data_IF_513693695944
#
_entry.id   IF_513693695944
#
_cell.length_a   1.000
_cell.length_b   1.000
_cell.length_c   1.000
_cell.angle_alpha   90.00
_cell.angle_beta   90.00
_cell.angle_gamma   90.00
#
_symmetry.space_group_name_H-M   'P 1'
#
loop_
_entity.id
_entity.type
_entity.pdbx_description
1 polymer ?
#
# COMPACT_ATOMS: atom_id res chain seq x y z
N UNK A 1 -5.20 -8.89 7.82
CA UNK A 1 -6.84 -9.08 8.83
C UNK A 1 -6.50 -10.93 8.47
N UNK A 2 -7.10 -11.28 9.70
CA UNK A 2 -7.21 -13.00 9.61
C UNK A 2 -8.75 -13.23 9.69
N UNK A 3 -9.30 -14.54 9.27
CA UNK A 3 -10.84 -14.77 9.67
C UNK A 3 -10.73 -16.68 9.96
N UNK A 4 -11.07 -17.12 11.02
CA UNK A 4 -11.13 -18.45 11.33
C UNK A 4 -12.75 -19.02 10.60
N UNK A 5 -12.43 -20.11 10.32
CA UNK A 5 -13.56 -21.33 10.23
C UNK A 5 -13.39 -22.78 10.16
N UNK A 6 -14.35 -23.29 9.76
CA UNK A 6 -14.23 -25.02 10.08
C UNK A 6 -14.79 -25.23 8.51
N UNK A 7 -14.14 -25.98 8.05
CA UNK A 7 -14.21 -26.83 6.63
C UNK A 7 -14.73 -28.13 7.28
N UNK A 8 -15.91 -28.80 6.97
CA UNK A 8 -16.68 -30.10 7.01
C UNK A 8 -15.96 -30.38 5.85
N UNK A 9 -15.48 -31.73 5.90
CA UNK A 9 -14.58 -32.82 4.78
C UNK A 9 -15.60 -33.88 4.55
N UNK A 10 -16.44 -33.98 3.17
CA UNK A 10 -17.42 -35.06 3.29
C UNK A 10 -17.12 -36.29 3.29
N UNK A 11 -16.17 -36.81 4.31
CA UNK A 11 -15.83 -37.95 4.67
C UNK A 11 -14.79 -37.99 6.01
N UNK A 12 -14.57 -36.98 6.89
CA UNK A 12 -13.69 -36.69 7.42
C UNK A 12 -14.21 -35.88 8.94
N UNK A 13 -13.29 -36.00 9.87
CA UNK A 13 -13.69 -34.98 10.98
C UNK A 13 -13.24 -33.27 10.40
N UNK A 14 -14.42 -32.34 10.77
CA UNK A 14 -13.95 -31.16 10.12
C UNK A 14 -12.69 -30.40 10.58
N UNK A 15 -12.28 -30.06 9.60
CA UNK A 15 -10.58 -29.31 9.92
C UNK A 15 -10.54 -27.80 9.78
N UNK A 16 -10.23 -27.16 10.84
CA UNK A 16 -9.81 -25.62 11.69
C UNK A 16 -9.34 -25.15 10.28
N UNK A 17 -9.83 -23.80 9.57
CA UNK A 17 -9.02 -23.49 8.43
C UNK A 17 -9.14 -21.61 9.48
N UNK A 18 -8.02 -21.18 9.02
CA UNK A 18 -8.14 -19.51 8.88
C UNK A 18 -7.78 -18.88 7.48
N UNK A 19 -8.56 -18.06 7.36
CA UNK A 19 -8.30 -16.89 6.21
C UNK A 19 -8.02 -15.44 6.29
N UNK A 20 -6.58 -15.45 5.23
CA UNK A 20 -6.06 -14.44 5.59
C UNK A 20 -5.98 -13.31 3.89
N UNK A 21 -5.99 -12.34 4.39
CA UNK A 21 -5.96 -11.26 3.56
C UNK A 21 -5.42 -9.87 3.56
N UNK A 22 -4.88 -9.52 2.46
CA UNK A 22 -3.35 -8.79 2.64
C UNK A 22 -3.02 -7.98 1.26
N UNK A 23 -1.74 -7.82 1.63
CA UNK A 23 -1.09 -6.80 0.24
C UNK A 23 -0.37 -8.08 -0.80
N UNK A 24 0.10 -8.22 -1.90
CA UNK A 24 0.35 -9.31 -2.55
C UNK A 24 1.38 -9.62 -2.06
N UNK A 25 2.45 -8.85 -1.94
CA UNK A 25 3.74 -9.01 -1.62
C UNK A 25 3.67 -9.65 0.11
N UNK A 26 3.12 -9.03 1.00
CA UNK A 26 2.87 -9.59 2.36
C UNK A 26 2.49 -11.02 2.36
N UNK A 27 1.03 -11.41 1.29
CA UNK A 27 0.65 -12.85 1.08
C UNK A 27 1.11 -13.79 0.50
N UNK A 28 2.38 -13.56 -0.66
CA UNK A 28 2.41 -14.41 -1.59
C UNK A 28 4.17 -15.40 -0.98
N UNK A 29 4.60 -14.19 -0.18
CA UNK A 29 6.28 -14.75 0.59
C UNK A 29 5.75 -15.51 1.73
N UNK A 30 5.08 -15.86 1.86
CA UNK A 30 3.80 -16.84 3.36
C UNK A 30 3.71 -18.31 2.40
N UNK A 31 3.19 -17.90 1.55
CA UNK A 31 3.12 -18.82 0.67
C UNK A 31 3.46 -20.12 -0.21
N UNK A 32 3.53 -21.49 0.32
CA UNK A 32 4.56 -22.77 -0.43
C UNK A 32 3.70 -23.07 -1.34
N UNK A 33 2.12 -22.71 -1.43
CA UNK A 33 1.24 -23.95 -2.21
C UNK A 33 0.22 -22.59 -2.94
N UNK A 34 -0.27 -23.09 -3.93
CA UNK A 34 -1.46 -22.25 -4.47
C UNK A 34 -2.52 -23.09 -4.68
N UNK A 35 -3.76 -23.08 -5.04
CA UNK A 35 -4.95 -23.44 -5.31
C UNK A 35 -5.25 -23.33 -6.28
N UNK A 36 -5.81 -24.57 -7.03
CA UNK A 36 -6.23 -24.76 -8.37
C UNK A 36 -7.86 -25.43 -8.28
N UNK A 37 -8.72 -25.32 -9.60
CA UNK A 37 -9.82 -25.35 -9.33
C UNK A 37 -10.58 -26.54 -9.31
N UNK A 38 -9.12 -28.05 -9.65
CA UNK A 38 -9.36 -29.31 -9.20
C UNK A 38 -9.40 -29.80 -7.67
N UNK A 39 -9.39 -27.91 -6.73
CA UNK A 39 -9.21 -28.47 -5.40
C UNK A 39 -7.52 -29.35 -5.30
N UNK A 40 -6.93 -29.12 -6.17
CA UNK A 40 -5.57 -29.66 -5.88
C UNK A 40 -4.79 -28.12 -4.98
N UNK A 41 -3.76 -28.53 -4.01
CA UNK A 41 -2.89 -27.69 -3.80
C UNK A 41 -1.22 -27.73 -4.39
N UNK A 42 -1.11 -27.52 -5.80
CA UNK A 42 0.38 -27.60 -6.06
C UNK A 42 1.21 -26.90 -5.60
N UNK A 43 2.96 -27.14 -4.79
CA UNK A 43 4.10 -25.90 -4.71
C UNK A 43 4.15 -24.75 -5.31
N UNK A 44 3.89 -23.74 -5.06
CA UNK A 44 4.42 -22.78 -5.37
C UNK A 44 5.75 -22.50 -5.66
N UNK A 45 6.28 -22.44 -6.86
CA UNK A 45 7.55 -22.33 -7.16
C UNK A 45 7.80 -20.97 -7.34
N UNK A 46 9.08 -20.72 -7.40
CA UNK A 46 9.71 -19.02 -7.58
C UNK A 46 9.35 -18.53 -9.58
N UNK A 47 9.04 -19.55 -10.28
CA UNK A 47 8.47 -19.25 -11.63
C UNK A 47 6.73 -18.66 -11.43
N UNK A 48 6.08 -19.80 -10.97
CA UNK A 48 4.98 -19.38 -10.61
C UNK A 48 4.49 -18.29 -9.59
N UNK A 49 5.11 -17.76 -8.72
CA UNK A 49 5.26 -16.58 -7.52
C UNK A 49 5.48 -15.55 -8.85
N UNK A 50 6.84 -15.31 -9.62
CA UNK A 50 6.99 -14.48 -10.03
C UNK A 50 5.81 -13.88 -11.04
N UNK A 51 5.44 -14.67 -11.81
CA UNK A 51 4.24 -14.85 -12.65
C UNK A 51 2.80 -14.02 -12.02
N UNK A 52 2.45 -14.41 -11.00
CA UNK A 52 1.42 -13.87 -10.09
C UNK A 52 1.99 -12.53 -9.63
N UNK A 53 3.17 -12.54 -9.13
CA UNK A 53 3.59 -11.04 -8.79
C UNK A 53 3.57 -9.79 -10.06
N UNK A 54 4.25 -10.31 -11.01
CA UNK A 54 3.82 -9.69 -12.39
C UNK A 54 2.49 -9.28 -13.03
N UNK A 55 1.71 -10.28 -12.90
CA UNK A 55 0.14 -9.91 -12.72
C UNK A 55 -0.76 -9.26 -12.30
N UNK A 56 -0.17 -9.37 -10.34
CA UNK A 56 -1.17 -8.44 -9.75
C UNK A 56 -0.16 -6.73 -9.70
N UNK A 57 0.80 -6.95 -10.33
CA UNK A 57 1.91 -5.47 -10.51
C UNK A 57 1.12 -4.71 -11.92
N UNK A 58 0.77 -5.35 -12.75
CA UNK A 58 0.32 -5.23 -14.22
C UNK A 58 -1.04 -4.75 -13.89
N UNK A 59 -1.55 -4.96 -13.03
CA UNK A 59 -3.18 -4.44 -12.34
C UNK A 59 -2.94 -3.37 -12.14
N UNK A 60 -2.13 -3.37 -10.62
CA UNK A 60 -2.13 -2.29 -9.76
C UNK A 60 -1.69 -0.98 -10.69
N UNK A 61 -0.79 -0.84 -12.02
CA UNK A 61 -0.48 -0.15 -12.69
C UNK A 61 -1.80 0.18 -13.13
N UNK A 62 -3.00 0.05 -13.28
CA UNK A 62 -3.96 0.41 -14.09
C UNK A 62 -4.79 1.14 -12.84
N UNK A 63 -4.31 1.45 -11.94
CA UNK A 63 -4.86 2.28 -10.79
C UNK A 63 -6.10 1.39 -9.48
N UNK A 64 -5.50 -0.06 -9.63
CA UNK A 64 -6.57 -1.16 -9.45
C UNK A 64 -5.85 -1.25 -7.99
N UNK A 65 -7.07 -1.22 -6.61
CA UNK A 65 -6.14 -1.93 -5.75
C UNK A 65 -6.11 -3.25 -5.18
N UNK A 66 -5.18 -3.86 -5.20
CA UNK A 66 -4.88 -5.81 -5.59
C UNK A 66 -4.79 -5.62 -3.88
N UNK A 67 -5.64 -6.89 -3.33
CA UNK A 67 -5.53 -7.71 -2.69
C UNK A 67 -5.62 -9.29 -2.75
N UNK A 68 -4.44 -9.64 -2.18
CA UNK A 68 -4.54 -10.99 -1.98
C UNK A 68 -4.99 -12.09 -0.83
N UNK A 69 -5.75 -12.97 -0.97
CA UNK A 69 -6.19 -13.96 0.03
C UNK A 69 -5.47 -15.48 -0.04
N UNK A 70 -5.13 -16.30 0.49
CA UNK A 70 -4.62 -17.10 0.90
C UNK A 70 -5.22 -17.88 2.29
N UNK A 71 -5.42 -19.01 2.42
CA UNK A 71 -5.77 -20.11 3.59
C UNK A 71 -4.62 -20.93 4.34
N UNK A 72 -4.90 -21.32 5.69
CA UNK A 72 -3.88 -22.08 5.87
C UNK A 72 -4.83 -23.08 6.93
N UNK A 73 -4.22 -24.73 7.78
CA UNK A 73 -4.87 -25.01 7.93
C UNK A 73 -4.50 -24.94 9.92
N UNK A 74 -5.21 -25.00 10.49
CA UNK A 74 -5.64 -24.73 12.30
C UNK A 74 -5.89 -23.80 13.21
N UNK A 75 -5.72 -23.23 14.04
CA UNK A 75 -6.61 -22.12 14.98
C UNK A 75 -5.69 -21.03 14.92
N UNK A 76 -6.57 -19.16 14.63
CA UNK A 76 -6.26 -18.57 14.61
C UNK A 76 -4.81 -17.99 15.90
N UNK A 77 -5.37 -18.69 16.91
CA UNK A 77 -4.51 -18.89 18.03
C UNK A 77 -3.10 -19.71 17.92
N UNK A 78 -2.96 -20.22 17.21
CA UNK A 78 -1.54 -20.74 16.75
C UNK A 78 -1.05 -19.43 15.91
N UNK A 79 -1.52 -18.57 15.09
CA UNK A 79 -1.18 -17.88 14.34
C UNK A 79 -0.31 -16.65 15.46
N UNK A 80 -1.59 -16.40 16.61
CA UNK A 80 -1.73 -15.27 17.36
C UNK A 80 0.19 -15.46 18.07
N UNK A 81 -0.04 -16.89 18.81
CA UNK A 81 1.28 -17.03 19.44
C UNK A 81 2.55 -17.54 18.74
N UNK A 82 2.32 -18.44 17.60
CA UNK A 82 3.76 -18.43 16.81
C UNK A 82 4.03 -17.27 15.64
N UNK A 83 3.62 -16.42 15.77
CA UNK A 83 3.81 -15.52 14.58
C UNK A 83 3.44 -16.03 13.15
N UNK A 84 3.23 -15.16 12.57
CA UNK A 84 2.35 -15.59 10.97
C UNK A 84 2.74 -16.76 10.71
N UNK A 85 1.80 -17.66 10.56
CA UNK A 85 2.30 -19.22 9.76
C UNK A 85 3.02 -19.03 8.56
N UNK A 86 4.12 -19.34 8.38
CA UNK A 86 4.47 -20.02 7.04
C UNK A 86 3.77 -21.36 6.37
N UNK A 87 3.09 -21.56 5.10
CA UNK A 87 2.92 -22.80 4.14
C UNK A 87 1.28 -22.34 3.89
N UNK A 88 1.41 -21.29 3.73
CA UNK A 88 -0.06 -21.17 3.53
C UNK A 88 -0.74 -21.76 1.70
N UNK A 89 -1.35 -21.80 1.33
CA UNK A 89 -2.12 -22.06 0.01
C UNK A 89 -3.24 -20.88 -0.33
N UNK A 90 -2.20 -19.80 -1.80
CA UNK A 90 -2.37 -18.93 -2.18
C UNK A 90 -3.67 -19.29 -2.98
N UNK A 91 -5.25 -18.50 -2.79
CA UNK A 91 -6.45 -18.85 -3.59
C UNK A 91 -5.86 -17.51 -4.85
N UNK A 92 -5.28 -16.60 -4.80
CA UNK A 92 -5.58 -15.81 -5.89
C UNK A 92 -5.61 -14.07 -4.87
N UNK A 93 -5.67 -13.27 -6.30
CA UNK A 93 -5.92 -12.17 -5.84
C UNK A 93 -7.48 -11.20 -6.68
N UNK A 94 -8.10 -10.06 -5.72
CA UNK A 94 -8.86 -9.70 -6.54
C UNK A 94 -8.41 -7.70 -6.49
N UNK A 95 -9.22 -7.47 -7.42
CA UNK A 95 -8.69 -5.91 -7.98
C UNK A 95 -9.61 -5.49 -7.69
N UNK A 96 -9.72 -3.71 -7.46
CA UNK A 96 -10.99 -3.05 -7.07
C UNK A 96 -10.54 -1.77 -7.55
N UNK A 97 -11.35 -1.06 -8.17
CA UNK A 97 -11.50 0.04 -8.94
C UNK A 97 -11.83 1.19 -7.55
N UNK A 98 -11.27 1.95 -6.85
CA UNK A 98 -11.40 2.99 -6.39
C UNK A 98 -11.25 4.72 -6.79
N UNK A 99 -12.27 5.38 -7.60
CA UNK A 99 -11.56 6.25 -8.61
C UNK A 99 -11.31 7.61 -7.26
N UNK A 100 -10.62 8.35 -7.53
CA UNK A 100 -10.93 9.53 -6.77
C UNK A 100 -11.85 10.25 -7.04
N UNK A 101 -12.42 11.14 -5.92
CA UNK A 101 -13.47 11.92 -6.05
C UNK A 101 -13.37 13.00 -6.88
N UNK A 102 -14.61 13.04 -7.15
CA UNK A 102 -14.58 14.36 -8.31
C UNK A 102 -14.19 15.26 -8.08
N UNK A 103 -13.93 16.64 -8.94
CA UNK A 103 -13.39 18.19 -8.04
C UNK A 103 -11.73 17.78 -7.10
N UNK A 104 -11.31 16.86 -7.09
CA UNK A 104 -9.64 16.76 -5.82
C UNK A 104 -8.86 16.85 -7.19
N UNK A 105 -8.88 16.76 -8.04
CA UNK A 105 -7.97 17.17 -9.33
C UNK A 105 -7.84 18.76 -9.73
N UNK A 106 -8.98 19.27 -9.55
CA UNK A 106 -8.70 20.34 -9.31
C UNK A 106 -8.95 21.34 -8.45
N UNK A 107 -9.22 20.97 -7.31
CA UNK A 107 -8.80 20.94 -5.54
C UNK A 107 -7.40 21.22 -5.36
N UNK A 108 -6.41 20.21 -6.01
CA UNK A 108 -4.91 20.36 -6.09
C UNK A 108 -4.17 20.95 -6.77
N UNK A 109 -5.04 21.52 -8.74
CA UNK A 109 -4.48 22.40 -9.19
C UNK A 109 -4.77 23.70 -8.90
N UNK A 110 -5.77 24.33 -7.85
CA UNK A 110 -6.13 25.35 -7.24
C UNK A 110 -4.75 25.79 -6.36
N UNK A 111 -4.78 24.74 -5.49
CA UNK A 111 -3.42 24.66 -4.55
C UNK A 111 -2.17 24.91 -5.02
N UNK A 112 -1.97 24.61 -6.08
CA UNK A 112 -0.75 24.06 -6.35
C UNK A 112 -0.43 25.66 -7.55
N UNK A 113 -1.44 26.35 -7.81
CA UNK A 113 -1.24 27.25 -8.41
C UNK A 113 -1.14 28.88 -7.71
N UNK A 114 -1.83 28.51 -6.16
CA UNK A 114 -1.20 29.43 -5.35
C UNK A 114 0.02 29.03 -4.31
N UNK A 115 0.94 28.24 -4.90
CA UNK A 115 2.50 27.85 -4.34
C UNK A 115 2.21 26.81 -3.48
N UNK A 116 1.25 26.47 -3.24
CA UNK A 116 1.32 25.25 -2.46
C UNK A 116 2.08 24.07 -2.99
N UNK A 117 2.98 23.27 -2.61
CA UNK A 117 3.33 21.79 -2.79
C UNK A 117 1.89 20.92 -1.61
N UNK A 118 1.66 20.16 -3.05
CA UNK A 118 0.83 19.30 -2.81
C UNK A 118 1.30 17.89 -2.53
N UNK A 119 1.45 16.74 -1.42
CA UNK A 119 2.26 15.48 -1.48
C UNK A 119 0.97 14.77 -1.52
N UNK A 120 1.07 13.42 -2.36
CA UNK A 120 0.11 12.51 -1.60
C UNK A 120 1.23 11.28 -0.58
N UNK A 121 0.51 11.19 0.63
CA UNK A 121 0.92 9.78 1.39
C UNK A 121 -0.04 8.63 1.31
N UNK A 122 -0.05 7.56 0.65
CA UNK A 122 -0.77 6.48 1.29
C UNK A 122 -0.45 5.36 1.39
N UNK A 123 -0.71 4.18 1.88
CA UNK A 123 -0.64 2.49 2.53
C UNK A 123 -0.23 1.95 1.39
N UNK A 124 -1.12 2.49 -0.17
CA UNK A 124 -1.33 1.29 -1.29
C UNK A 124 -0.11 1.62 -1.78
N UNK A 125 -0.09 0.44 -2.90
CA UNK A 125 1.42 0.16 -3.68
C UNK A 125 2.05 1.14 -4.67
N UNK A 126 3.04 1.63 -4.60
CA UNK A 126 3.97 2.42 -4.98
C UNK A 126 2.70 2.70 -6.85
N UNK A 127 3.00 1.28 -7.39
CA UNK A 127 1.94 1.29 -8.70
C UNK A 127 0.36 2.26 -9.05
N UNK A 128 0.04 1.12 -7.92
CA UNK A 128 -1.02 2.24 -7.53
C UNK A 128 -1.42 3.63 -7.38
N UNK A 129 -0.32 4.07 -6.21
CA UNK A 129 -0.23 5.12 -5.98
C UNK A 129 0.20 6.28 -7.30
N UNK A 130 1.44 6.32 -7.89
CA UNK A 130 1.84 6.86 -9.25
C UNK A 130 0.45 7.14 -10.40
N UNK A 131 -0.34 5.81 -10.60
CA UNK A 131 -1.40 6.28 -11.22
C UNK A 131 -2.19 6.94 -10.89
N UNK A 132 -2.62 6.98 -9.66
CA UNK A 132 -3.81 7.81 -8.74
C UNK A 132 -2.99 9.60 -8.80
N UNK A 133 -1.83 9.78 -8.50
CA UNK A 133 -1.14 10.79 -8.48
C UNK A 133 -1.01 11.52 -10.40
N UNK A 134 -0.87 10.75 -11.40
CA UNK A 134 -1.14 10.97 -12.35
C UNK A 134 -2.61 12.10 -12.62
N UNK A 135 -3.54 10.88 -12.41
CA UNK A 135 -5.07 11.88 -12.53
C UNK A 135 -4.91 12.59 -11.87
N UNK A 136 -4.58 12.78 -10.51
CA UNK A 136 -4.85 14.01 -9.83
C UNK A 136 -3.32 14.98 -10.14
N UNK A 137 -2.92 15.36 -11.20
CA UNK A 137 -2.11 16.32 -11.75
C UNK A 137 -0.96 16.53 -10.62
N UNK A 138 -0.50 15.50 -10.18
CA UNK A 138 1.25 15.86 -9.06
C UNK A 138 1.81 15.44 -10.39
N UNK A 139 3.17 16.07 -10.03
CA UNK A 139 4.37 16.03 -10.60
C UNK A 139 5.13 14.53 -10.35
N UNK A 140 4.65 13.64 -11.29
CA UNK A 140 5.35 11.95 -11.08
C UNK A 140 5.97 12.04 -12.43
N UNK A 141 6.95 11.15 -12.50
CA UNK A 141 7.62 11.08 -13.75
C UNK A 141 6.72 10.46 -14.89
N UNK A 142 6.83 10.35 -16.10
CA UNK A 142 6.42 9.43 -17.09
C UNK A 142 6.90 7.99 -17.13
N UNK A 143 5.88 7.06 -17.56
CA UNK A 143 6.37 5.55 -17.34
C UNK A 143 7.77 5.24 -17.59
N UNK A 144 8.26 5.63 -18.94
CA UNK A 144 9.40 5.55 -19.43
C UNK A 144 10.73 6.12 -18.71
N UNK A 145 10.34 6.78 -17.82
CA UNK A 145 11.36 7.38 -17.00
C UNK A 145 11.79 6.84 -15.68
N UNK A 146 12.17 5.59 -15.99
CA UNK A 146 12.33 4.98 -14.66
C UNK A 146 13.58 5.28 -14.22
N UNK A 147 13.89 6.64 -14.62
CA UNK A 147 15.40 7.33 -14.94
C UNK A 147 15.10 8.59 -14.20
N UNK A 148 15.79 8.83 -12.93
CA UNK A 148 16.47 9.86 -12.52
C UNK A 148 16.55 11.15 -13.50
N UNK A 149 15.42 11.80 -13.58
CA UNK A 149 15.84 13.24 -14.23
C UNK A 149 16.40 14.23 -12.77
N UNK A 150 17.64 13.95 -13.18
CA UNK A 150 18.69 14.37 -12.31
C UNK A 150 18.57 13.76 -10.69
N UNK A 151 18.69 12.66 -10.51
CA UNK A 151 18.30 12.24 -9.83
C UNK A 151 17.43 11.62 -8.30
N UNK A 152 16.40 12.35 -8.71
CA UNK A 152 15.23 12.96 -8.12
C UNK A 152 14.32 12.01 -8.73
N UNK A 153 13.98 11.22 -7.51
CA UNK A 153 12.51 10.20 -7.42
C UNK A 153 11.61 10.73 -7.15
N UNK A 154 10.23 11.19 -7.74
CA UNK A 154 8.96 11.66 -7.15
C UNK A 154 8.61 10.38 -6.48
N UNK A 155 9.07 9.10 -6.10
CA UNK A 155 8.03 8.79 -5.53
C UNK A 155 8.96 7.90 -4.35
N UNK A 156 8.51 8.06 -2.84
CA UNK A 156 9.46 7.10 -1.62
C UNK A 156 8.29 5.90 -1.26
N UNK A 157 9.65 4.87 -1.10
CA UNK A 157 8.31 3.79 -0.22
C UNK A 157 8.72 3.99 0.96
N UNK A 158 7.47 3.61 1.75
CA UNK A 158 7.69 3.38 3.49
C UNK A 158 9.20 2.41 3.86
N UNK A 159 9.89 1.33 2.87
CA UNK A 159 10.56 0.77 2.95
C UNK A 159 11.75 1.38 2.81
N UNK A 160 11.69 2.66 1.77
CA UNK A 160 13.04 3.43 1.53
C UNK A 160 13.19 4.07 2.43
N UNK A 161 12.31 5.05 3.16
CA UNK A 161 12.25 6.10 4.21
C UNK A 161 12.78 5.37 6.01
N UNK A 162 12.34 3.82 5.85
CA UNK A 162 13.11 3.25 6.70
C UNK A 162 14.85 2.75 6.44
N UNK A 163 15.40 2.78 5.78
CA UNK A 163 16.67 2.95 5.13
C UNK A 163 17.45 4.73 5.32
N UNK A 164 16.32 5.34 5.57
CA UNK A 164 16.93 6.67 5.61
C UNK A 164 17.35 7.56 6.70
N UNK A 165 18.39 8.20 7.08
CA UNK A 165 18.72 9.19 8.00
C UNK A 165 17.44 10.20 8.27
N UNK A 166 17.25 10.83 9.27
CA UNK A 166 16.32 12.05 9.41
C UNK A 166 17.17 13.52 8.37
N UNK A 167 17.95 13.48 8.10
CA UNK A 167 18.91 14.26 6.95
C UNK A 167 18.70 13.56 6.00
N UNK A 168 18.85 12.86 5.55
CA UNK A 168 18.32 12.13 4.32
C UNK A 168 17.00 12.28 3.91
N UNK A 169 16.74 11.76 4.62
CA UNK A 169 14.95 12.41 4.39
C UNK A 169 14.51 13.84 4.18
N UNK A 170 15.12 14.72 5.13
CA UNK A 170 15.10 15.84 5.10
C UNK A 170 14.88 16.72 3.73
N UNK A 171 16.08 16.22 3.21
CA UNK A 171 16.79 16.75 2.04
C UNK A 171 15.67 15.92 0.82
N UNK A 172 15.14 15.18 0.76
CA UNK A 172 14.70 14.24 -0.08
C UNK A 172 12.88 14.92 -0.27
N UNK A 173 12.77 15.16 0.75
CA UNK A 173 10.79 15.53 1.02
C UNK A 173 10.68 16.69 -0.27
N UNK A 174 11.59 17.36 -0.40
CA UNK A 174 10.74 18.74 -1.24
C UNK A 174 10.83 18.41 -2.79
N UNK A 175 11.30 17.03 -3.11
CA UNK A 175 11.14 16.80 -4.53
C UNK A 175 10.18 15.54 -4.77
N UNK A 176 10.05 15.08 -3.74
CA UNK A 176 8.95 14.10 -3.58
C UNK A 176 7.30 14.38 -3.76
N UNK A 177 6.72 13.75 -4.57
CA UNK A 177 5.25 13.73 -4.50
C UNK A 177 4.39 12.79 -4.36
N UNK A 178 4.82 11.78 -4.30
CA UNK A 178 4.27 10.61 -3.79
C UNK A 178 5.42 9.78 -2.37
N UNK A 179 4.80 9.38 -1.38
CA UNK A 179 4.61 8.43 -0.68
C UNK A 179 3.64 7.41 -0.44
N UNK A 180 4.54 5.64 -0.96
CA UNK A 180 3.46 4.65 -1.13
C UNK A 180 4.09 3.74 -0.24
N UNK A 181 3.34 2.81 0.25
CA UNK A 181 3.30 1.79 1.22
C UNK A 181 4.19 2.56 2.56
N UNK A 182 2.94 3.47 2.70
CA UNK A 182 3.72 3.86 4.37
C UNK A 182 2.79 3.70 5.49
N UNK A 183 3.18 3.38 6.79
CA UNK A 183 2.80 3.22 7.73
C UNK A 183 2.62 4.40 8.72
N UNK A 184 1.37 5.04 9.86
CA UNK A 184 1.11 5.99 10.32
C UNK A 184 2.75 6.36 11.12
N UNK A 185 3.96 5.57 11.24
CA UNK A 185 4.95 6.59 11.83
C UNK A 185 5.97 7.08 10.58
N UNK A 186 5.43 6.35 9.56
CA UNK A 186 6.45 7.08 8.60
C UNK A 186 5.59 8.16 7.90
N UNK A 187 4.16 8.47 7.92
CA UNK A 187 3.84 9.66 7.63
C UNK A 187 4.00 10.95 9.00
N UNK A 188 4.15 10.27 9.94
CA UNK A 188 5.23 11.57 11.19
C UNK A 188 6.31 12.10 10.80
N UNK A 189 7.17 10.69 10.64
CA UNK A 189 8.80 11.40 9.76
C UNK A 189 8.74 12.09 8.74
N UNK A 190 7.61 11.67 7.62
CA UNK A 190 7.55 12.68 6.64
C UNK A 190 7.74 14.28 6.84
N UNK A 191 6.12 14.26 7.71
CA UNK A 191 6.04 15.72 8.25
C UNK A 191 6.95 16.51 9.08
N UNK A 192 7.51 15.53 9.73
CA UNK A 192 8.82 16.68 10.90
C UNK A 192 9.91 16.90 9.77
N UNK A 193 10.24 15.86 8.95
CA UNK A 193 10.51 16.25 7.97
C UNK A 193 10.80 17.83 6.83
N UNK A 194 9.26 17.62 6.37
CA UNK A 194 8.89 19.03 5.83
C UNK A 194 9.04 20.44 6.68
N UNK A 195 8.71 19.91 7.97
CA UNK A 195 8.66 20.97 9.04
C UNK A 195 10.48 21.26 9.64
N UNK A 196 10.98 20.91 9.43
CA UNK A 196 12.59 20.96 9.61
C UNK A 196 13.60 21.54 8.63
N UNK A 197 12.38 21.61 7.45
CA UNK A 197 12.85 22.73 6.08
C UNK A 197 12.10 23.92 6.36
N UNK A 198 11.21 24.33 7.64
CA UNK A 198 10.51 25.90 7.54
C UNK A 198 9.55 25.56 6.87
N UNK A 199 8.30 24.28 6.41
CA UNK A 199 7.48 24.27 5.69
C UNK A 199 6.58 24.47 6.76
N UNK A 200 5.41 25.32 6.65
CA UNK A 200 3.82 24.57 7.33
C UNK A 200 3.31 23.88 6.59
N UNK A 201 3.37 22.47 7.28
CA UNK A 201 2.31 21.79 7.04
C UNK A 201 1.15 21.67 7.52
N UNK A 202 0.10 21.43 6.39
CA UNK A 202 -1.39 20.77 6.63
C UNK A 202 -1.07 19.06 6.28
N UNK A 203 -1.87 18.19 7.11
CA UNK A 203 -2.27 17.31 6.30
C UNK A 203 -3.86 16.88 6.66
N UNK A 204 -4.57 16.16 5.78
CA UNK A 204 -6.19 15.58 5.83
C UNK A 204 -5.96 14.23 5.72
N UNK A 205 -6.73 13.32 6.04
CA UNK A 205 -6.80 12.02 5.97
C UNK A 205 -8.11 11.22 6.94
N UNK A 206 -8.49 10.22 6.20
CA UNK A 206 -9.37 9.53 6.99
C UNK A 206 -8.55 8.51 8.29
N UNK A 207 -7.06 8.73 8.53
CA UNK A 207 -6.49 7.69 9.32
C UNK A 207 -5.77 8.75 10.36
N UNK A 208 -5.84 8.35 11.76
CA UNK A 208 -5.47 8.87 12.84
C UNK A 208 -4.35 10.13 12.59
N UNK A 209 -4.28 11.14 12.43
CA UNK A 209 -3.57 12.79 13.03
C UNK A 209 -2.98 12.53 14.12
N UNK A 210 -1.26 12.71 13.48
CA UNK A 210 -0.27 12.49 14.74
C UNK A 210 -0.62 13.51 15.96
N UNK A 211 -0.74 13.48 16.87
CA UNK A 211 -1.42 14.52 17.58
C UNK A 211 -0.87 15.77 18.18
N UNK A 212 0.33 16.34 17.25
CA UNK A 212 0.54 17.91 17.33
C UNK A 212 -0.14 18.51 15.77
N UNK A 213 -0.55 17.66 15.51
CA UNK A 213 -0.73 18.77 13.87
C UNK A 213 -2.06 19.18 13.94
N UNK A 214 -2.38 20.25 13.50
CA UNK A 214 -3.83 21.06 13.04
C UNK A 214 -4.13 20.14 12.28
N UNK A 215 -5.37 19.24 12.71
CA UNK A 215 -5.85 18.10 12.10
C UNK A 215 -7.37 19.44 11.22
N UNK A 216 -6.97 19.39 10.37
CA UNK A 216 -8.38 20.45 9.33
C UNK A 216 -9.46 19.59 9.14
N UNK A 217 -10.65 19.11 10.12
CA UNK A 217 -11.27 18.12 9.90
C UNK A 217 -12.50 18.97 8.94
N UNK A 218 -13.07 17.92 8.21
CA UNK A 218 -14.29 18.06 7.12
C UNK A 218 -15.07 19.61 7.07
N UNK A 219 -14.93 19.94 8.01
CA UNK A 219 -16.07 20.82 8.78
C UNK A 219 -15.51 22.46 8.60
N UNK A 220 -14.15 22.41 8.97
CA UNK A 220 -13.53 23.46 8.77
C UNK A 220 -12.84 23.72 7.59
N UNK A 221 -12.83 22.88 6.40
CA UNK A 221 -13.21 23.66 5.05
C UNK A 221 -14.50 24.35 4.57
N UNK A 222 -15.44 24.79 5.03
CA UNK A 222 -16.88 24.86 4.72
C UNK A 222 -16.91 26.37 5.12
N UNK A 223 -16.58 27.12 6.38
CA UNK A 223 -16.47 28.14 6.97
C UNK A 223 -15.79 29.27 5.89
#
# INVERSE_FOLDING_TARGET
>A
MAVSGTIQTPHGPSKEVYYIKGSIDSIINRCKFYYIADDSTPGLDGNTKSMILNKANATASRGLRVIAMAYGYGSVKDIESSGLQENLVFVGFQAMYDPPRKSVADSIALLQSGGVQVVMITGDSEQTALYIARQLGLKVGRDHERGTVDGSTYCLTGQAIDQMTKAQLKERVGTVSVFARTTPTHKMAIVEAFQSRGAVVAMTGDGGTPGNMRSFSRDDLCS
#
